data_IF_531796938982
#
_entry.id   IF_531796938982
#
_cell.length_a   1.000
_cell.length_b   1.000
_cell.length_c   1.000
_cell.angle_alpha   90.00
_cell.angle_beta   90.00
_cell.angle_gamma   90.00
#
_symmetry.space_group_name_H-M   'P 1'
#
loop_
_entity.id
_entity.type
_entity.pdbx_description
1 polymer ?
#
# COMPACT_ATOMS: atom_id res chain seq x y z
N UNK A 1 -14.31 10.27 -8.94
CA UNK A 1 -14.01 8.76 -8.77
C UNK A 1 -14.60 7.78 -9.87
N UNK A 2 -14.44 7.19 -10.71
CA UNK A 2 -15.29 6.35 -11.92
C UNK A 2 -16.29 5.43 -10.85
N UNK A 3 -17.15 5.13 -11.58
CA UNK A 3 -18.09 3.99 -11.07
C UNK A 3 -17.41 2.53 -10.79
N UNK A 4 -18.14 2.12 -9.90
CA UNK A 4 -16.74 0.87 -9.30
C UNK A 4 -16.72 -0.32 -10.30
N UNK A 5 -18.24 -0.56 -10.87
CA UNK A 5 -17.95 -1.78 -12.12
C UNK A 5 -16.50 -1.29 -13.58
N UNK A 6 -16.55 -0.18 -13.61
CA UNK A 6 -15.58 0.49 -14.27
C UNK A 6 -13.90 0.32 -13.83
N UNK A 7 -13.95 0.42 -12.22
CA UNK A 7 -12.93 0.37 -11.47
C UNK A 7 -12.83 -1.31 -11.83
N UNK A 8 -13.39 -1.87 -11.61
CA UNK A 8 -13.05 -3.64 -11.55
C UNK A 8 -13.11 -3.97 -13.00
N UNK A 9 -13.43 -3.22 -14.12
CA UNK A 9 -12.41 -3.78 -15.32
C UNK A 9 -11.14 -3.39 -15.32
N UNK A 10 -10.69 -1.98 -15.16
CA UNK A 10 -9.46 -1.47 -15.18
C UNK A 10 -8.86 -2.77 -14.50
N UNK A 11 -9.12 -3.21 -13.49
CA UNK A 11 -8.62 -4.46 -12.33
C UNK A 11 -8.50 -5.83 -13.03
N UNK A 12 -9.43 -6.02 -13.52
CA UNK A 12 -9.38 -7.74 -14.31
C UNK A 12 -8.65 -7.44 -15.66
N UNK A 13 -8.22 -6.06 -16.33
CA UNK A 13 -7.27 -6.31 -17.47
C UNK A 13 -5.80 -5.51 -17.00
N UNK A 14 -5.70 -5.95 -15.56
CA UNK A 14 -4.29 -5.25 -14.87
C UNK A 14 -4.26 -3.91 -14.88
N UNK A 15 -5.28 -2.83 -15.08
CA UNK A 15 -4.67 -1.67 -15.52
C UNK A 15 -4.93 -0.31 -14.30
N UNK A 16 -3.94 -0.72 -13.99
CA UNK A 16 -3.70 0.02 -12.10
C UNK A 16 -3.57 1.52 -12.15
N UNK A 17 -4.65 1.59 -12.72
CA UNK A 17 -5.00 3.64 -12.78
C UNK A 17 -5.04 4.42 -11.34
N UNK A 18 -4.00 5.13 -11.26
CA UNK A 18 -3.45 5.97 -9.96
C UNK A 18 -4.88 6.65 -9.17
N UNK A 19 -5.17 7.14 -8.41
CA UNK A 19 -5.92 8.24 -8.44
C UNK A 19 -7.85 7.42 -8.54
N UNK A 20 -7.77 6.84 -8.92
CA UNK A 20 -8.90 6.03 -9.56
C UNK A 20 -9.67 4.51 -9.51
N UNK A 21 -9.08 3.80 -8.63
CA UNK A 21 -8.76 2.88 -7.88
C UNK A 21 -9.18 2.68 -6.63
N UNK A 22 -10.14 2.36 -6.01
CA UNK A 22 -10.45 1.86 -4.81
C UNK A 22 -10.26 0.37 -4.09
N UNK A 23 -9.63 0.64 -2.66
CA UNK A 23 -9.94 -0.92 -2.39
C UNK A 23 -10.88 -1.76 -2.54
N UNK A 24 -12.32 -1.29 -1.97
CA UNK A 24 -12.99 -2.31 -2.61
C UNK A 24 -13.37 -2.91 -4.15
N UNK A 25 -12.93 -2.27 -5.18
CA UNK A 25 -13.10 -2.64 -6.89
C UNK A 25 -11.41 -3.53 -6.52
N UNK A 26 -10.76 -3.63 -5.92
CA UNK A 26 -9.43 -4.95 -5.54
C UNK A 26 -9.71 -6.00 -4.94
N UNK A 27 -11.27 -5.85 -3.74
CA UNK A 27 -11.10 -6.88 -2.96
C UNK A 27 -12.45 -7.90 -4.33
N UNK A 28 -13.29 -6.89 -5.00
CA UNK A 28 -14.02 -7.41 -5.89
C UNK A 28 -13.63 -8.33 -6.98
N UNK A 29 -12.74 -7.84 -7.30
CA UNK A 29 -12.01 -8.54 -8.58
C UNK A 29 -10.81 -9.92 -8.28
N UNK A 30 -10.13 -9.31 -7.04
CA UNK A 30 -8.62 -9.86 -6.96
C UNK A 30 -9.21 -10.98 -5.53
N UNK A 31 -10.03 -10.97 -5.08
CA UNK A 31 -10.34 -11.43 -3.68
C UNK A 31 -9.88 -10.82 -2.28
N UNK A 32 -9.72 -11.52 -1.38
CA UNK A 32 -9.46 -10.65 -0.01
C UNK A 32 -7.51 -10.61 -0.05
N UNK A 33 -7.09 -10.03 0.31
CA UNK A 33 -5.13 -9.97 -0.13
C UNK A 33 -4.90 -10.96 0.86
N UNK A 34 -3.77 -11.29 0.89
CA UNK A 34 -3.23 -12.11 1.30
C UNK A 34 -2.63 -11.73 2.98
N UNK A 35 -1.94 -10.41 3.08
CA UNK A 35 -1.95 -9.53 3.83
C UNK A 35 -2.09 -8.05 3.64
N UNK A 36 -2.35 -7.10 4.77
CA UNK A 36 -3.10 -6.45 4.75
C UNK A 36 -2.44 -5.43 6.15
N UNK A 37 -2.62 -3.86 5.62
CA UNK A 37 -1.44 -3.47 7.34
C UNK A 37 -2.35 -2.11 6.64
N UNK A 38 -2.27 -1.29 7.95
CA UNK A 38 -3.10 -0.11 8.12
C UNK A 38 -1.89 0.67 8.67
N UNK A 39 -1.22 2.30 8.65
CA UNK A 39 -0.36 2.72 9.24
C UNK A 39 -0.54 3.85 8.59
N UNK A 40 -0.36 4.84 9.63
CA UNK A 40 0.08 6.11 9.74
C UNK A 40 1.16 6.92 9.42
N UNK A 41 1.44 7.25 7.96
CA UNK A 41 3.03 7.58 7.60
C UNK A 41 2.93 8.79 6.80
N UNK A 42 4.40 9.49 5.79
CA UNK A 42 4.31 10.06 5.19
C UNK A 42 4.44 9.40 3.54
N UNK A 43 3.87 10.54 2.66
CA UNK A 43 4.00 9.78 1.50
C UNK A 43 4.92 11.06 0.81
N UNK A 44 5.88 10.39 -0.32
CA UNK A 44 6.55 11.89 -1.35
C UNK A 44 6.02 11.45 -2.94
N UNK A 45 5.48 13.26 -2.65
CA UNK A 45 4.91 13.27 -4.49
C UNK A 45 5.62 13.20 -5.44
N UNK A 46 5.35 12.23 -6.30
CA UNK A 46 6.84 11.73 -7.44
C UNK A 46 6.18 12.64 -8.63
N UNK A 47 6.72 12.48 -9.51
CA UNK A 47 6.87 13.21 -10.94
C UNK A 47 5.82 12.46 -11.70
N UNK A 48 5.61 11.59 -11.60
CA UNK A 48 4.25 10.79 -12.54
C UNK A 48 3.06 10.49 -11.65
N UNK A 49 2.72 10.89 -11.00
CA UNK A 49 1.54 11.01 -9.73
C UNK A 49 1.21 10.28 -8.58
N UNK A 50 2.22 9.28 -8.36
CA UNK A 50 2.55 8.36 -7.62
C UNK A 50 3.02 9.14 -6.48
N UNK A 51 2.50 8.28 -5.00
CA UNK A 51 2.32 8.68 -3.62
C UNK A 51 3.46 8.07 -2.90
N UNK A 52 4.84 7.71 -3.56
CA UNK A 52 5.75 7.12 -2.74
C UNK A 52 5.53 6.86 -1.27
N UNK A 53 4.95 6.02 -0.30
CA UNK A 53 5.09 5.76 1.04
C UNK A 53 6.36 5.88 1.39
N UNK A 54 6.77 6.19 2.59
CA UNK A 54 7.97 6.61 3.43
C UNK A 54 8.79 5.12 3.87
N UNK A 55 7.44 4.00 3.78
CA UNK A 55 8.72 2.69 4.45
C UNK A 55 9.08 1.53 3.25
N UNK A 56 8.94 2.08 1.83
CA UNK A 56 9.30 1.88 0.56
C UNK A 56 10.63 2.74 0.47
N UNK A 57 10.96 3.56 1.24
CA UNK A 57 12.70 4.30 0.82
C UNK A 57 13.63 3.93 1.42
N UNK A 58 14.48 3.64 1.52
CA UNK A 58 15.91 2.99 2.17
C UNK A 58 16.27 3.99 3.00
N UNK A 59 16.79 3.60 4.19
CA UNK A 59 17.25 5.41 5.30
C UNK A 59 17.88 6.29 4.40
N UNK A 60 18.65 7.62 4.46
CA UNK A 60 19.35 8.37 3.58
C UNK A 60 18.94 8.30 2.68
N UNK A 61 17.96 7.85 1.74
CA UNK A 61 17.78 8.10 0.65
C UNK A 61 16.67 9.07 -0.17
N UNK A 62 16.65 10.04 -1.17
CA UNK A 62 16.23 11.00 -1.54
C UNK A 62 15.32 10.15 -2.89
N UNK A 63 13.81 10.24 -2.36
CA UNK A 63 13.18 9.32 -3.49
C UNK A 63 13.37 10.12 -5.03
N UNK A 64 13.87 9.16 -6.14
CA UNK A 64 14.39 9.47 -7.54
C UNK A 64 12.77 10.03 -8.38
N UNK A 65 12.85 11.15 -8.51
CA UNK A 65 11.66 11.40 -9.41
C UNK A 65 10.68 12.34 -8.26
N UNK A 66 11.28 13.04 -6.62
CA UNK A 66 10.39 13.77 -5.71
C UNK A 66 10.06 15.03 -6.41
N UNK A 67 9.04 15.40 -6.12
CA UNK A 67 8.26 17.52 -6.79
C UNK A 67 8.27 18.11 -5.30
N UNK A 68 9.16 17.13 -4.23
CA UNK A 68 8.38 18.62 -3.33
C UNK A 68 7.33 18.21 -2.24
N UNK A 69 6.84 17.93 -2.79
CA UNK A 69 5.20 17.26 -2.28
C UNK A 69 5.30 16.37 -1.29
N UNK A 70 4.56 16.82 0.04
CA UNK A 70 4.46 15.37 1.04
C UNK A 70 3.29 15.17 1.61
N UNK A 71 2.25 14.12 1.19
CA UNK A 71 1.23 14.23 1.90
C UNK A 71 1.05 12.98 3.57
N UNK A 72 0.20 13.10 4.18
CA UNK A 72 0.68 12.16 5.62
C UNK A 72 -0.59 11.49 5.94
N UNK A 73 -0.94 10.56 6.17
CA UNK A 73 -2.54 10.08 6.55
C UNK A 73 -2.31 8.85 6.55
N UNK A 74 -3.41 8.20 7.32
CA UNK A 74 -3.58 6.63 7.23
C UNK A 74 -3.90 6.04 6.10
N UNK A 75 -2.68 4.93 5.86
CA UNK A 75 -2.36 4.22 4.29
C UNK A 75 -3.17 2.50 4.75
N UNK A 76 -3.70 2.52 3.56
CA UNK A 76 -4.04 0.93 3.47
C UNK A 76 -3.06 -0.19 2.33
N UNK A 77 -2.42 -0.73 3.03
CA UNK A 77 -1.26 -1.64 2.01
C UNK A 77 -2.03 -3.05 1.87
N UNK A 78 -2.57 -3.56 0.96
CA UNK A 78 -2.87 -4.46 0.56
C UNK A 78 -1.36 -5.75 -0.69
N UNK A 79 -1.38 -6.43 0.18
CA UNK A 79 -0.25 -7.27 -0.77
C UNK A 79 -0.79 -8.81 -1.60
N UNK A 80 -1.17 -8.72 -2.72
CA UNK A 80 -1.50 -10.17 -3.57
C UNK A 80 -0.65 -11.33 -3.77
N UNK A 81 0.84 -11.64 -3.12
CA UNK A 81 1.34 -12.75 -4.06
C UNK A 81 1.16 -13.46 -5.12
N UNK A 82 -0.19 -13.98 -5.29
CA UNK A 82 -0.24 -14.55 -6.23
C UNK A 82 -0.74 -14.03 -7.64
N UNK A 83 -0.70 -12.39 -7.67
CA UNK A 83 -0.76 -11.20 -8.41
C UNK A 83 0.24 -10.85 -8.85
N UNK A 84 1.52 -10.79 -7.90
CA UNK A 84 2.82 -10.05 -8.13
C UNK A 84 2.65 -8.50 -7.25
N UNK A 85 1.24 -8.12 -7.13
CA UNK A 85 1.07 -6.46 -6.78
C UNK A 85 1.10 -6.44 -4.92
N UNK A 86 2.09 -5.19 -4.95
CA UNK A 86 1.43 -4.74 -3.43
C UNK A 86 1.02 -3.21 -4.27
N UNK A 87 0.12 -3.17 -3.49
CA UNK A 87 -1.04 -1.76 -3.71
C UNK A 87 -1.28 -1.38 -2.52
N UNK A 88 -0.98 0.47 -2.64
CA UNK A 88 -1.23 0.91 -1.33
C UNK A 88 -2.25 2.72 -1.42
N UNK A 89 -3.23 2.50 -0.83
CA UNK A 89 -4.15 3.31 -0.56
C UNK A 89 -3.99 4.33 0.32
N UNK A 90 -4.31 5.79 0.09
CA UNK A 90 -4.49 6.82 0.82
C UNK A 90 -6.01 7.23 0.65
N UNK A 91 -6.72 7.74 1.56
CA UNK A 91 -7.98 8.58 1.05
C UNK A 91 -9.39 7.62 0.35
N UNK A 92 -9.02 6.26 0.29
CA UNK A 92 -9.81 5.03 -0.06
C UNK A 92 -9.26 5.14 -1.64
N UNK A 93 -8.18 6.11 -2.03
CA UNK A 93 -7.40 6.13 -3.78
C UNK A 93 -6.41 5.26 -3.92
N UNK A 94 -5.88 4.62 -4.68
CA UNK A 94 -5.07 3.48 -4.83
C UNK A 94 -4.31 5.03 -5.41
N UNK A 95 -2.56 4.93 -4.86
CA UNK A 95 -1.85 6.00 -4.46
C UNK A 95 -0.66 5.67 -4.92
N UNK A 96 -0.14 4.27 -4.71
CA UNK A 96 0.79 4.02 -5.19
C UNK A 96 0.56 2.15 -5.43
N UNK A 97 1.62 1.89 -6.70
CA UNK A 97 2.06 0.46 -6.46
C UNK A 97 3.22 -0.40 -7.16
N UNK A 98 3.34 -1.39 -6.84
CA UNK A 98 4.96 -1.94 -7.13
C UNK A 98 4.33 -3.40 -7.32
N UNK A 99 5.47 -4.15 -8.46
CA UNK A 99 5.04 -5.21 -9.34
C UNK A 99 6.44 -5.91 -8.30
N UNK A 100 5.93 -7.02 -7.61
CA UNK A 100 6.76 -7.46 -6.84
C UNK A 100 6.97 -9.11 -6.64
N UNK A 101 7.84 -9.96 -6.74
CA UNK A 101 7.83 -11.43 -6.27
C UNK A 101 7.01 -11.63 -5.42
N UNK A 102 6.34 -13.13 -5.54
CA UNK A 102 5.44 -13.60 -4.43
C UNK A 102 6.11 -13.62 -3.48
N UNK A 103 7.31 -13.88 -3.56
CA UNK A 103 8.26 -14.29 -2.18
C UNK A 103 8.49 -13.19 -1.96
N UNK A 104 9.43 -11.99 -1.90
CA UNK A 104 9.14 -10.54 -1.71
C UNK A 104 8.08 -10.39 -1.07
N UNK A 105 6.74 -10.60 -1.10
CA UNK A 105 5.52 -9.99 -0.79
C UNK A 105 5.13 -10.78 0.24
N UNK A 106 5.60 -12.45 0.31
CA UNK A 106 4.75 -13.22 1.33
C UNK A 106 5.94 -12.38 2.62
N UNK A 107 7.66 -12.07 2.01
CA UNK A 107 8.43 -11.29 3.18
C UNK A 107 7.70 -10.01 3.85
N UNK A 108 7.80 -9.53 2.92
CA UNK A 108 6.62 -8.06 3.26
C UNK A 108 5.34 -8.18 4.09
N UNK A 109 4.47 -9.45 3.93
CA UNK A 109 3.07 -9.95 4.68
C UNK A 109 4.10 -10.08 6.13
N UNK A 110 4.55 -10.95 6.14
CA UNK A 110 4.97 -11.41 7.86
C UNK A 110 5.77 -10.35 8.53
N UNK A 111 6.95 -9.67 7.78
CA UNK A 111 7.21 -8.58 8.73
C UNK A 111 6.16 -7.68 9.38
N UNK A 112 4.80 -7.28 8.62
CA UNK A 112 3.69 -6.92 9.29
C UNK A 112 3.48 -7.49 9.94
N UNK A 113 2.91 -8.58 10.46
CA UNK A 113 2.38 -9.56 11.59
C UNK A 113 3.19 -9.69 12.48
N UNK A 114 4.65 -9.43 12.26
CA UNK A 114 5.68 -9.50 13.03
C UNK A 114 5.60 -8.29 14.11
N UNK A 115 6.03 -7.12 13.58
CA UNK A 115 5.94 -5.99 13.98
C UNK A 115 4.25 -5.76 14.90
N UNK A 116 3.59 -5.81 14.56
CA UNK A 116 2.18 -5.80 14.91
C UNK A 116 2.80 -6.80 16.36
N UNK A 117 2.45 -8.17 16.76
CA UNK A 117 3.00 -9.21 17.38
C UNK A 117 3.83 -8.25 18.55
N UNK A 118 4.85 -6.91 18.45
CA UNK A 118 5.71 -6.63 19.03
C UNK A 118 5.31 -5.19 19.54
N UNK A 119 4.05 -4.36 18.91
CA UNK A 119 3.44 -3.51 19.03
C UNK A 119 2.80 -3.93 20.34
N UNK A 120 1.68 -4.41 20.18
CA UNK A 120 1.30 -5.86 21.35
C UNK A 120 1.59 -5.55 22.80
N UNK A 121 3.06 -6.12 22.76
CA UNK A 121 3.99 -6.55 23.76
C UNK A 121 4.71 -5.24 24.67
N UNK A 122 5.01 -4.16 24.06
CA UNK A 122 5.24 -2.81 24.43
C UNK A 122 4.03 -2.16 25.16
N UNK A 123 3.13 -1.88 24.58
CA UNK A 123 2.03 -1.55 25.42
C UNK A 123 1.53 -2.12 26.77
N UNK A 124 1.70 -3.53 26.56
CA UNK A 124 1.04 -4.56 28.05
C UNK A 124 2.25 -4.16 28.69
N UNK A 125 3.02 -3.98 28.72
CA UNK A 125 4.51 -3.47 30.21
C UNK A 125 3.35 -2.28 31.07
N UNK A 126 3.06 -2.96 31.97
CA UNK A 126 2.43 -1.31 32.79
C UNK A 126 3.53 -0.52 33.62
N UNK A 127 3.44 0.39 32.76
CA UNK A 127 3.67 1.74 33.60
C UNK A 127 4.10 1.41 35.13
N UNK A 128 5.22 1.03 35.61
CA UNK A 128 5.05 1.02 37.46
C UNK A 128 5.52 2.08 37.86
#
# INVERSE_FOLDING_TARGET
MPPLSEQEQHIRHNELVLKRLTPRAFVGVWGMPAYQRVEFMQFFGMKDGSLMPRSRLAIGEVPRGWDADVETGEALFLAYPDRGWLVVFLDERLVYKEALSGAQLHAIGRGWQYEDKFKTKLETAPSR
#
